data_IF_208199573950
#
_entry.id   IF_208199573950
#
_cell.length_a   1.000
_cell.length_b   1.000
_cell.length_c   1.000
_cell.angle_alpha   90.00
_cell.angle_beta   90.00
_cell.angle_gamma   90.00
#
_symmetry.space_group_name_H-M   'P 1'
#
loop_
_entity.id
_entity.type
_entity.pdbx_description
1 polymer ?
#
# COMPACT_ATOMS: atom_id res chain seq x y z
N UNK A 1 49.52 76.59 -3.30
CA UNK A 1 50.40 74.72 -3.37
C UNK A 1 48.88 74.05 -2.51
N UNK A 2 47.75 73.56 -3.04
CA UNK A 2 46.96 72.74 -1.94
C UNK A 2 47.01 71.09 -2.76
N UNK A 3 47.00 70.91 -1.53
CA UNK A 3 47.13 69.03 -1.43
C UNK A 3 45.80 68.28 -1.40
N UNK A 4 45.54 68.05 -2.17
CA UNK A 4 44.34 66.83 -2.43
C UNK A 4 44.65 66.13 -1.93
N UNK A 5 43.60 65.18 -1.01
CA UNK A 5 43.40 64.34 -0.20
C UNK A 5 42.20 63.44 -1.21
N UNK A 6 43.24 62.15 -1.24
CA UNK A 6 42.01 61.15 -2.29
C UNK A 6 41.77 60.98 -0.64
N UNK A 7 40.43 60.27 -0.63
CA UNK A 7 39.75 59.06 -0.16
C UNK A 7 39.36 58.01 -0.86
N UNK A 8 39.91 56.94 -0.67
CA UNK A 8 39.56 55.64 -1.56
C UNK A 8 38.88 55.10 -0.05
N UNK A 9 37.57 54.69 -0.52
CA UNK A 9 36.51 53.96 -0.11
C UNK A 9 36.82 52.69 -0.27
N UNK A 10 37.46 51.57 0.57
CA UNK A 10 37.16 50.26 0.27
C UNK A 10 35.66 49.57 0.20
N UNK A 11 35.01 49.55 -0.83
CA UNK A 11 33.80 48.40 -0.26
C UNK A 11 33.94 46.87 -0.32
N UNK A 12 33.95 46.39 1.04
CA UNK A 12 33.94 45.19 1.42
C UNK A 12 32.75 44.65 0.75
N UNK A 13 32.51 43.84 -0.12
CA UNK A 13 31.36 43.26 -0.24
C UNK A 13 31.43 41.72 0.26
N UNK A 14 30.79 41.57 1.46
CA UNK A 14 30.35 40.01 1.77
C UNK A 14 29.56 39.17 1.58
N UNK A 15 29.71 38.66 0.32
CA UNK A 15 29.41 37.88 -0.68
C UNK A 15 29.47 36.52 0.79
N UNK A 16 28.14 36.33 1.52
CA UNK A 16 27.33 35.84 2.14
C UNK A 16 27.41 34.19 1.39
N UNK A 17 28.16 33.68 1.34
CA UNK A 17 28.44 31.94 1.06
C UNK A 17 27.22 31.30 1.66
N UNK A 18 26.55 31.05 1.74
CA UNK A 18 25.23 30.41 2.33
C UNK A 18 25.74 28.78 2.02
N UNK A 19 26.62 28.19 2.59
CA UNK A 19 26.73 26.62 2.52
C UNK A 19 25.65 26.11 2.90
N UNK A 20 24.89 25.89 2.27
CA UNK A 20 23.85 24.77 2.11
C UNK A 20 24.78 23.21 2.80
N UNK A 21 24.73 23.52 4.14
CA UNK A 21 24.76 21.92 4.41
C UNK A 21 24.43 20.78 3.91
N UNK A 22 24.68 20.19 2.55
CA UNK A 22 24.18 19.17 2.45
C UNK A 22 24.73 17.73 2.61
N UNK A 23 23.22 17.56 4.05
CA UNK A 23 23.37 16.32 4.16
C UNK A 23 23.32 15.33 3.41
N UNK A 24 24.11 14.29 3.41
CA UNK A 24 23.70 12.88 2.88
C UNK A 24 22.97 12.53 2.88
N UNK A 25 22.03 12.53 1.46
CA UNK A 25 20.35 12.02 1.68
C UNK A 25 20.17 10.46 2.23
N UNK A 26 19.44 10.76 3.31
CA UNK A 26 18.51 9.32 3.96
C UNK A 26 18.09 8.34 2.66
N UNK A 27 18.99 7.23 2.81
CA UNK A 27 18.68 6.39 1.80
C UNK A 27 18.43 4.85 2.62
N UNK A 28 16.78 5.26 2.07
CA UNK A 28 15.75 4.37 2.39
C UNK A 28 15.41 3.09 1.51
N UNK A 29 14.56 1.82 1.53
CA UNK A 29 14.62 0.57 1.23
C UNK A 29 12.93 0.31 1.30
N UNK A 30 12.25 0.25 0.30
CA UNK A 30 10.76 0.20 0.91
C UNK A 30 10.47 -0.91 0.14
N UNK A 31 9.49 -1.93 0.52
CA UNK A 31 9.56 -2.96 -0.38
C UNK A 31 8.11 -2.85 -0.40
N UNK A 32 7.13 -2.73 -1.54
CA UNK A 32 5.90 -2.96 -2.06
C UNK A 32 5.37 -4.56 -1.57
N UNK A 33 4.14 -4.56 -1.76
CA UNK A 33 3.14 -6.03 -1.14
C UNK A 33 2.86 -6.49 -2.03
N UNK A 34 3.12 -6.12 -3.82
CA UNK A 34 3.07 -6.45 -4.96
C UNK A 34 3.98 -6.03 -6.08
N UNK A 35 3.75 -6.82 -7.30
CA UNK A 35 4.44 -6.15 -8.16
C UNK A 35 3.97 -4.98 -8.79
N UNK A 36 5.02 -3.71 -9.21
CA UNK A 36 4.98 -2.59 -9.80
C UNK A 36 3.62 -2.60 -10.60
N UNK A 37 2.22 -1.22 -9.90
CA UNK A 37 1.36 -1.45 -11.09
C UNK A 37 0.61 0.08 -10.36
N UNK A 38 -0.31 0.15 -10.37
CA UNK A 38 -0.48 1.78 -10.37
C UNK A 38 -1.28 1.81 -9.31
N UNK A 39 -1.54 0.88 -8.18
CA UNK A 39 -1.97 1.23 -6.85
C UNK A 39 -0.75 1.81 -5.87
N UNK A 40 0.80 1.78 -6.64
CA UNK A 40 1.78 2.20 -6.29
C UNK A 40 2.61 3.73 -7.08
N UNK A 41 1.65 3.74 -8.17
CA UNK A 41 1.67 5.09 -8.41
C UNK A 41 2.71 6.72 -8.35
N UNK A 42 1.44 6.93 -7.08
CA UNK A 42 2.09 7.77 -6.19
C UNK A 42 3.46 7.90 -5.59
N UNK A 43 3.90 6.42 -5.42
CA UNK A 43 5.32 6.39 -5.10
C UNK A 43 6.40 6.97 -6.19
N UNK A 44 6.10 6.10 -7.09
CA UNK A 44 6.98 6.88 -8.31
C UNK A 44 6.47 8.12 -8.81
N UNK A 45 5.79 8.35 -8.69
CA UNK A 45 5.39 9.90 -8.85
C UNK A 45 6.32 10.74 -8.22
N UNK A 46 6.26 10.63 -6.71
CA UNK A 46 7.37 11.36 -5.24
C UNK A 46 8.42 11.59 -6.07
N UNK A 47 8.96 9.98 -6.98
CA UNK A 47 10.24 9.60 -7.36
C UNK A 47 10.83 10.43 -8.57
N UNK A 48 9.85 10.55 -9.15
CA UNK A 48 10.28 11.21 -10.73
C UNK A 48 10.10 12.43 -10.29
N UNK A 49 9.39 12.92 -9.82
CA UNK A 49 9.21 14.42 -9.86
C UNK A 49 10.07 15.14 -8.68
N UNK A 50 10.91 14.37 -8.47
CA UNK A 50 12.35 14.52 -7.14
C UNK A 50 11.56 15.07 -5.91
N UNK A 51 10.23 15.04 -5.38
CA UNK A 51 9.78 15.21 -4.33
C UNK A 51 10.42 14.57 -2.98
N UNK A 52 10.74 13.49 -2.92
CA UNK A 52 11.58 12.66 -2.11
C UNK A 52 13.43 13.42 -2.10
N UNK A 53 13.69 13.77 -3.14
CA UNK A 53 14.86 15.00 -2.97
C UNK A 53 15.35 15.67 -2.50
N UNK A 54 13.77 16.52 -2.41
CA UNK A 54 13.52 17.49 -1.67
C UNK A 54 13.51 17.52 -0.28
N UNK A 55 12.82 16.46 0.38
CA UNK A 55 12.70 16.27 1.39
C UNK A 55 13.98 14.98 2.14
N UNK A 56 15.56 15.44 1.05
CA UNK A 56 16.74 14.74 1.22
C UNK A 56 16.32 13.29 1.61
N UNK A 57 15.92 13.07 1.23
CA UNK A 57 15.44 11.33 0.92
C UNK A 57 16.04 10.82 -0.49
N UNK A 58 16.30 9.22 -0.37
CA UNK A 58 16.56 8.51 -1.55
C UNK A 58 16.04 7.34 -1.36
N UNK A 59 14.78 6.74 -2.39
CA UNK A 59 14.00 5.48 -1.52
C UNK A 59 14.45 4.66 -2.80
N UNK A 60 15.00 3.72 -2.35
CA UNK A 60 15.14 2.34 -3.05
C UNK A 60 14.10 1.50 -3.35
N UNK A 61 13.14 1.13 -4.54
CA UNK A 61 11.88 0.50 -4.20
C UNK A 61 12.05 -1.00 -4.82
N UNK A 62 11.79 -1.60 -3.96
CA UNK A 62 11.79 -3.45 -4.41
C UNK A 62 10.61 -3.90 -4.44
N UNK A 63 10.61 -5.23 -5.59
CA UNK A 63 9.00 -6.13 -5.09
C UNK A 63 9.53 -7.39 -4.36
N UNK A 64 8.09 -8.32 -3.57
CA UNK A 64 8.31 -8.53 -2.49
C UNK A 64 9.02 -10.25 -3.32
N UNK A 65 10.09 -11.09 -2.95
CA UNK A 65 9.77 -12.48 -3.38
C UNK A 65 8.36 -13.52 -3.16
N UNK A 66 8.04 -13.12 -2.01
CA UNK A 66 6.49 -13.82 -2.09
C UNK A 66 5.76 -13.12 -1.01
N UNK A 67 4.19 -13.32 -1.36
CA UNK A 67 3.27 -12.50 -0.82
C UNK A 67 3.05 -11.47 0.33
N UNK A 68 3.95 -12.56 1.65
CA UNK A 68 3.72 -12.53 2.41
C UNK A 68 4.86 -12.05 3.54
N UNK A 69 6.15 -11.23 2.33
CA UNK A 69 7.40 -11.08 2.96
C UNK A 69 7.53 -9.54 3.94
N UNK A 70 6.77 -8.98 2.80
CA UNK A 70 6.92 -7.31 2.77
C UNK A 70 6.87 -6.83 4.01
N UNK A 71 5.68 -7.61 5.10
CA UNK A 71 5.33 -6.60 6.53
C UNK A 71 6.40 -7.20 7.50
N UNK A 72 7.00 -8.93 7.20
CA UNK A 72 8.17 -9.34 7.93
C UNK A 72 9.49 -8.80 8.11
N UNK A 73 9.71 -8.33 6.51
CA UNK A 73 11.04 -7.86 6.68
C UNK A 73 10.89 -6.31 6.89
N UNK A 74 9.99 -5.33 7.34
CA UNK A 74 9.77 -4.18 7.85
C UNK A 74 9.67 -4.39 9.29
N UNK A 75 9.16 -5.43 9.57
CA UNK A 75 9.03 -5.43 11.17
C UNK A 75 10.27 -5.74 11.82
N UNK A 76 11.15 -7.06 11.27
CA UNK A 76 12.47 -7.37 11.61
C UNK A 76 13.35 -6.35 11.59
N UNK A 77 13.11 -5.30 10.69
CA UNK A 77 14.09 -4.09 10.27
C UNK A 77 15.37 -4.66 8.95
N UNK A 78 14.86 -5.55 8.19
CA UNK A 78 15.70 -6.21 7.16
C UNK A 78 15.62 -4.40 6.01
N UNK A 79 14.07 -4.22 5.86
CA UNK A 79 13.78 -3.00 4.75
C UNK A 79 13.02 -1.63 6.06
N UNK A 80 13.45 -0.87 5.43
CA UNK A 80 13.43 0.80 6.25
C UNK A 80 11.48 0.68 6.62
N UNK A 81 10.88 0.13 4.80
CA UNK A 81 9.35 0.56 5.10
C UNK A 81 8.71 -0.39 4.48
N UNK A 82 7.93 -0.72 4.18
CA UNK A 82 7.02 -1.87 3.82
C UNK A 82 5.59 -1.10 3.47
N UNK A 83 5.14 -1.44 2.45
CA UNK A 83 3.39 -1.56 1.97
C UNK A 83 2.93 -2.47 2.48
N UNK A 84 1.84 -2.74 3.22
CA UNK A 84 1.41 -3.72 3.94
C UNK A 84 -0.63 -3.67 3.62
N UNK A 85 -1.23 -4.60 4.58
CA UNK A 85 -2.82 -4.07 4.45
C UNK A 85 -2.94 -4.05 6.08
N UNK A 86 -3.93 -3.38 6.33
CA UNK A 86 -4.42 -3.24 7.85
C UNK A 86 -4.81 -4.28 8.29
N UNK A 87 -5.96 -5.25 8.28
CA UNK A 87 -6.04 -6.63 8.13
C UNK A 87 -4.78 -7.90 8.77
N UNK A 88 -3.86 -7.51 7.46
CA UNK A 88 -2.64 -8.15 8.41
C UNK A 88 -1.75 -8.09 9.24
N UNK A 89 -1.73 -6.06 9.23
CA UNK A 89 -0.89 -5.65 10.10
C UNK A 89 -1.14 -5.82 11.82
N UNK A 90 -2.78 -6.03 12.00
CA UNK A 90 -3.65 -6.21 13.13
C UNK A 90 -3.06 -8.02 13.58
N UNK A 91 -3.50 -8.21 12.51
CA UNK A 91 -3.41 -9.77 13.01
C UNK A 91 -1.75 -10.49 13.25
N UNK A 92 -1.15 -9.34 12.73
CA UNK A 92 0.67 -9.75 12.99
C UNK A 92 1.03 -8.89 14.12
N UNK A 93 0.53 -7.75 15.13
CA UNK A 93 0.20 -7.39 16.25
C UNK A 93 -0.58 -8.13 17.26
N UNK A 94 -0.87 -9.02 16.79
CA UNK A 94 -2.05 -10.17 17.77
C UNK A 94 -0.70 -11.36 17.63
N UNK A 95 -0.25 -11.12 16.91
CA UNK A 95 0.66 -12.26 17.04
C UNK A 95 2.56 -11.91 17.88
N UNK A 96 2.58 -11.05 18.22
CA UNK A 96 3.60 -10.13 18.80
C UNK A 96 4.72 -10.21 18.12
N UNK A 97 4.15 -9.31 16.75
CA UNK A 97 5.38 -8.40 15.27
C UNK A 97 5.01 -7.08 16.35
N UNK A 98 6.53 -6.71 16.23
CA UNK A 98 6.50 -4.72 17.06
C UNK A 98 6.86 -4.37 15.06
N UNK A 99 5.65 -3.74 14.98
CA UNK A 99 5.81 -2.56 13.79
C UNK A 99 4.92 -1.53 14.22
N UNK A 100 4.90 -0.38 13.06
CA UNK A 100 4.28 1.17 13.47
C UNK A 100 3.80 0.89 12.18
N UNK A 101 2.29 1.64 12.03
CA UNK A 101 1.65 2.31 10.77
C UNK A 101 2.00 3.58 10.89
N UNK A 102 2.28 4.18 9.77
CA UNK A 102 2.45 5.49 10.05
C UNK A 102 1.95 6.25 9.04
N UNK A 103 1.37 5.97 7.87
CA UNK A 103 0.39 6.73 6.71
C UNK A 103 -0.26 5.25 5.86
N UNK A 104 -1.12 5.83 4.85
CA UNK A 104 -1.79 4.69 4.21
C UNK A 104 -1.93 5.52 2.95
N UNK A 105 -1.75 4.39 1.56
CA UNK A 105 -1.68 4.85 0.36
C UNK A 105 -3.20 4.56 -0.06
N UNK A 106 -3.93 3.15 0.07
CA UNK A 106 -5.36 2.99 -0.28
C UNK A 106 -6.24 3.39 1.45
N UNK A 107 -7.22 3.99 0.85
CA UNK A 107 -8.02 4.25 1.58
C UNK A 107 -8.96 3.65 2.38
N UNK A 108 -9.42 2.63 1.33
CA UNK A 108 -10.66 1.52 1.09
C UNK A 108 -10.79 0.32 0.56
N UNK A 109 -11.09 -0.81 0.85
CA UNK A 109 -10.99 -2.14 0.32
C UNK A 109 -10.65 -2.44 -1.15
N UNK A 110 -10.17 -2.93 -1.67
CA UNK A 110 -9.62 -3.20 -3.10
C UNK A 110 -10.26 -4.85 -3.42
N UNK A 111 -9.56 -5.45 -2.25
CA UNK A 111 -9.66 -7.01 -2.09
C UNK A 111 -10.78 -7.54 -2.24
N UNK A 112 -11.07 -8.22 -3.21
CA UNK A 112 -12.13 -9.14 -3.47
C UNK A 112 -11.90 -10.69 -3.59
N UNK A 113 -13.43 -11.44 -3.30
CA UNK A 113 -13.00 -12.95 -3.94
C UNK A 113 -13.88 -12.87 -5.60
N UNK A 114 -12.91 -12.79 -6.29
CA UNK A 114 -12.87 -12.82 -7.76
C UNK A 114 -13.46 -13.99 -8.59
N UNK A 115 -14.25 -14.47 -8.96
CA UNK A 115 -14.60 -15.93 -9.86
C UNK A 115 -14.63 -15.34 -11.56
N UNK A 116 -14.51 -16.87 -12.68
CA UNK A 116 -15.39 -16.70 -13.51
C UNK A 116 -16.83 -15.96 -13.61
N UNK A 117 -17.53 -15.50 -14.87
CA UNK A 117 -18.77 -15.64 -15.01
C UNK A 117 -19.17 -16.41 -15.28
N UNK A 118 -20.44 -17.67 -15.10
CA UNK A 118 -20.96 -18.73 -15.93
C UNK A 118 -20.68 -19.97 -15.14
N UNK A 119 -19.50 -20.06 -13.62
CA UNK A 119 -19.55 -21.20 -13.18
C UNK A 119 -20.57 -21.18 -11.99
N UNK A 120 -21.78 -20.38 -12.32
CA UNK A 120 -22.78 -20.86 -11.09
C UNK A 120 -22.47 -20.33 -9.75
N UNK A 121 -21.85 -19.17 -9.79
CA UNK A 121 -21.65 -18.30 -8.85
C UNK A 121 -22.22 -16.76 -8.44
N UNK A 122 -23.25 -16.61 -7.83
CA UNK A 122 -24.18 -15.77 -8.00
C UNK A 122 -24.02 -15.18 -6.61
N UNK A 123 -23.92 -15.68 -5.65
CA UNK A 123 -24.07 -15.29 -4.54
C UNK A 123 -22.77 -16.13 -3.45
N UNK A 124 -22.61 -15.51 -2.52
CA UNK A 124 -21.27 -15.91 -1.33
C UNK A 124 -21.86 -17.67 -1.23
N UNK A 125 -23.03 -17.79 -1.11
CA UNK A 125 -23.29 -19.25 -0.59
C UNK A 125 -23.14 -20.29 -2.07
N UNK A 126 -22.81 -19.93 -2.90
CA UNK A 126 -22.79 -20.52 -4.21
C UNK A 126 -21.19 -20.98 -4.02
N UNK A 127 -20.15 -20.73 -2.86
CA UNK A 127 -18.70 -21.01 -3.10
C UNK A 127 -19.12 -22.35 -2.07
N UNK A 128 -20.20 -23.05 -1.14
CA UNK A 128 -20.12 -24.40 -0.69
C UNK A 128 -19.45 -25.39 -1.50
N UNK A 129 -18.61 -25.95 -1.37
CA UNK A 129 -17.68 -26.96 -1.58
C UNK A 129 -16.71 -26.48 -2.78
N UNK A 130 -16.89 -25.56 -3.34
CA UNK A 130 -15.68 -24.96 -3.98
C UNK A 130 -14.43 -24.98 -3.61
N UNK A 131 -13.79 -24.85 -4.39
CA UNK A 131 -11.70 -24.62 -4.57
C UNK A 131 -11.45 -23.06 -4.75
N UNK A 132 -11.01 -22.27 -3.26
CA UNK A 132 -11.04 -21.03 -3.40
C UNK A 132 -9.67 -20.90 -2.96
N UNK A 133 -8.92 -19.71 -3.98
CA UNK A 133 -7.28 -19.80 -3.95
C UNK A 133 -7.13 -18.60 -3.36
N UNK A 134 -5.90 -18.08 -2.63
CA UNK A 134 -5.81 -17.29 -1.49
C UNK A 134 -4.75 -16.71 -1.93
N UNK A 135 -4.16 -15.25 -1.70
CA UNK A 135 -3.19 -14.50 -2.91
C UNK A 135 -1.90 -14.54 -1.51
N UNK A 136 -1.95 -13.97 -0.65
CA UNK A 136 -1.27 -13.84 1.23
C UNK A 136 -1.65 -14.99 2.16
N UNK A 137 -0.71 -15.76 2.11
CA UNK A 137 -0.85 -16.37 3.66
C UNK A 137 -1.04 -15.75 4.93
N UNK A 138 -1.83 -16.26 5.98
CA UNK A 138 -1.60 -14.98 7.13
C UNK A 138 -2.62 -14.49 6.76
N UNK A 139 -2.88 -13.72 5.86
CA UNK A 139 -4.06 -12.63 5.49
C UNK A 139 -5.29 -13.03 5.12
N UNK A 140 -4.88 -13.57 3.62
CA UNK A 140 -6.24 -13.84 2.47
C UNK A 140 -6.88 -15.11 3.03
N UNK A 141 -6.27 -16.17 3.37
CA UNK A 141 -6.87 -17.13 4.14
C UNK A 141 -7.97 -16.99 5.21
N UNK A 142 -7.10 -16.29 5.96
CA UNK A 142 -7.36 -15.85 7.79
C UNK A 142 -8.86 -15.11 7.26
N UNK A 143 -8.69 -14.11 6.05
CA UNK A 143 -10.06 -12.77 5.95
C UNK A 143 -11.21 -13.82 5.19
N UNK A 144 -10.51 -15.22 4.20
CA UNK A 144 -11.93 -15.89 3.34
C UNK A 144 -12.49 -16.58 4.91
N UNK A 145 -11.95 -17.37 5.57
CA UNK A 145 -12.58 -17.69 7.01
C UNK A 145 -13.46 -17.45 7.76
N UNK A 146 -13.14 -15.83 8.00
CA UNK A 146 -13.98 -14.60 8.17
C UNK A 146 -15.13 -14.53 7.04
N UNK A 147 -15.37 -14.55 6.31
CA UNK A 147 -16.21 -14.45 4.92
C UNK A 147 -17.22 -15.11 5.05
N UNK A 148 -16.03 -16.67 5.09
CA UNK A 148 -17.16 -17.90 4.82
C UNK A 148 -18.18 -18.19 6.09
N UNK A 149 -17.74 -17.81 7.15
CA UNK A 149 -18.01 -17.86 8.60
C UNK A 149 -19.90 -16.82 8.71
N UNK A 150 -19.47 -15.43 8.06
CA UNK A 150 -20.46 -14.63 7.79
C UNK A 150 -21.21 -14.59 6.91
N UNK A 151 -20.96 -15.81 5.96
CA UNK A 151 -21.74 -15.95 4.85
C UNK A 151 -22.13 -16.99 4.81
N UNK A 152 -22.00 -18.54 5.62
CA UNK A 152 -22.63 -19.67 6.08
C UNK A 152 -22.34 -20.50 4.90
N UNK A 153 -21.15 -20.26 4.78
CA UNK A 153 -20.34 -21.15 3.96
C UNK A 153 -19.17 -22.33 4.75
N UNK A 154 -19.88 -23.47 5.06
CA UNK A 154 -19.30 -24.49 5.97
C UNK A 154 -18.07 -25.54 5.41
N UNK A 155 -18.27 -25.77 3.88
CA UNK A 155 -17.46 -26.97 3.26
C UNK A 155 -16.68 -25.89 2.02
N UNK A 156 -14.63 -25.82 2.01
CA UNK A 156 -14.74 -25.42 0.71
C UNK A 156 -13.33 -25.70 0.56
N UNK A 157 -12.37 -25.77 0.03
CA UNK A 157 -10.71 -26.03 0.01
C UNK A 157 -10.24 -24.99 0.21
N UNK A 158 -9.76 -24.23 0.67
CA UNK A 158 -8.71 -23.33 0.38
C UNK A 158 -7.36 -23.52 -0.02
N UNK A 159 -6.66 -22.77 -1.48
CA UNK A 159 -5.28 -22.94 -2.32
C UNK A 159 -4.40 -21.85 -2.17
N UNK A 160 -3.53 -21.68 -1.44
CA UNK A 160 -2.44 -20.78 -1.90
C UNK A 160 -2.06 -20.29 -3.28
N UNK A 161 -2.44 -19.68 -3.85
CA UNK A 161 -2.04 -19.49 -5.41
C UNK A 161 -0.99 -18.81 -5.63
N UNK A 162 -0.51 -17.36 -4.64
CA UNK A 162 0.33 -16.27 -4.39
C UNK A 162 -0.13 -15.57 -5.25
N UNK A 163 1.17 -14.97 -6.62
CA UNK A 163 0.91 -14.11 -7.62
C UNK A 163 0.07 -15.02 -8.87
N UNK A 164 0.10 -16.22 -8.77
CA UNK A 164 -0.95 -16.77 -9.73
C UNK A 164 -2.13 -16.66 -9.75
N UNK A 165 -2.75 -15.44 -9.64
CA UNK A 165 -4.51 -15.51 -9.73
C UNK A 165 -5.09 -16.19 -11.07
N UNK A 166 -4.52 -14.99 -12.08
CA UNK A 166 -5.22 -14.89 -13.97
C UNK A 166 -4.74 -16.74 -13.80
N UNK A 167 -3.50 -17.43 -13.58
CA UNK A 167 -3.68 -18.88 -14.45
C UNK A 167 -4.17 -19.97 -13.90
N UNK A 168 -4.73 -19.54 -11.96
CA UNK A 168 -5.15 -20.49 -11.60
C UNK A 168 -6.54 -20.64 -11.58
N UNK A 169 -7.00 -19.49 -11.47
CA UNK A 169 -8.80 -19.21 -12.38
C UNK A 169 -8.62 -19.99 -13.98
N UNK A 170 -8.45 -19.37 -15.12
CA UNK A 170 -8.40 -19.45 -16.31
C UNK A 170 -7.88 -21.10 -16.64
N UNK A 171 -7.10 -21.70 -15.47
CA UNK A 171 -6.53 -23.09 -15.90
C UNK A 171 -7.72 -24.15 -14.74
N UNK A 172 -8.64 -23.07 -14.32
CA UNK A 172 -9.73 -24.53 -13.16
C UNK A 172 -8.94 -24.56 -12.49
N UNK A 173 -7.80 -24.43 -11.37
CA UNK A 173 -7.67 -24.62 -10.58
C UNK A 173 -8.14 -24.74 -9.20
N UNK A 174 -8.66 -23.39 -9.15
CA UNK A 174 -9.64 -22.88 -8.20
C UNK A 174 -10.97 -22.21 -8.49
N UNK A 175 -11.67 -22.40 -8.20
CA UNK A 175 -13.28 -22.10 -8.83
C UNK A 175 -13.34 -20.26 -8.77
N UNK A 176 -12.45 -19.94 -7.60
CA UNK A 176 -12.51 -18.07 -7.42
C UNK A 176 -11.18 -18.00 -6.03
N UNK A 177 -11.05 -16.56 -6.21
CA UNK A 177 -9.72 -16.55 -5.36
C UNK A 177 -9.72 -15.31 -4.59
N UNK A 178 -9.35 -15.06 -3.57
CA UNK A 178 -9.87 -14.19 -2.26
C UNK A 178 -8.15 -13.49 -2.75
N UNK A 179 -8.55 -12.20 -2.59
CA UNK A 179 -6.93 -11.33 -2.92
C UNK A 179 -6.81 -10.67 -3.72
N UNK A 180 -7.64 -10.89 -5.07
CA UNK A 180 -7.49 -9.76 -6.32
C UNK A 180 -8.49 -8.83 -5.74
N UNK A 181 -7.42 -7.43 -6.78
CA UNK A 181 -8.70 -6.02 -6.48
C UNK A 181 -9.41 -5.82 -7.40
N UNK A 182 -10.40 -5.13 -6.95
CA UNK A 182 -11.75 -4.68 -8.42
C UNK A 182 -11.28 -3.77 -8.92
N UNK A 183 -10.08 -3.04 -8.86
CA UNK A 183 -9.89 -2.21 -9.25
C UNK A 183 -8.54 -2.33 -10.94
N UNK A 184 -8.13 -3.54 -10.47
CA UNK A 184 -6.63 -4.35 -11.35
C UNK A 184 -7.05 -5.28 -11.86
N UNK A 185 -7.31 -6.44 -10.76
CA UNK A 185 -7.47 -7.76 -11.78
C UNK A 185 -8.69 -8.05 -12.22
N UNK A 186 -9.68 -7.13 -12.17
CA UNK A 186 -10.84 -7.42 -13.00
C UNK A 186 -10.67 -6.99 -14.34
N UNK A 187 -9.77 -5.83 -14.84
CA UNK A 187 -8.95 -5.22 -15.97
C UNK A 187 -7.96 -6.43 -16.77
N UNK A 188 -7.24 -7.10 -15.56
CA UNK A 188 -6.13 -7.64 -16.57
C UNK A 188 -7.32 -8.96 -17.23
N UNK A 189 -8.19 -9.67 -16.40
CA UNK A 189 -9.13 -10.95 -17.00
C UNK A 189 -9.61 -9.83 -18.33
N UNK A 190 -10.33 -8.94 -17.77
CA UNK A 190 -11.13 -8.23 -18.97
C UNK A 190 -10.22 -8.45 -20.31
N UNK A 191 -8.93 -7.20 -20.48
CA UNK A 191 -8.07 -7.56 -21.54
C UNK A 191 -7.49 -8.83 -22.07
N UNK A 192 -7.92 -9.91 -21.27
CA UNK A 192 -7.57 -11.47 -22.13
C UNK A 192 -8.72 -12.17 -21.97
N UNK A 193 -10.10 -11.49 -22.07
CA UNK A 193 -11.39 -12.00 -22.71
C UNK A 193 -12.01 -12.56 -21.81
N UNK A 194 -12.14 -12.62 -20.61
CA UNK A 194 -12.69 -13.25 -19.00
C UNK A 194 -13.46 -12.37 -18.18
N UNK A 195 -14.50 -12.46 -18.43
CA UNK A 195 -15.79 -12.26 -17.67
C UNK A 195 -15.71 -12.06 -16.12
N UNK A 196 -15.24 -11.77 -15.57
CA UNK A 196 -15.46 -12.06 -14.23
C UNK A 196 -16.15 -11.18 -13.40
N UNK A 197 -16.77 -12.04 -12.09
CA UNK A 197 -17.62 -11.86 -10.68
C UNK A 197 -16.85 -11.14 -9.73
N UNK A 198 -17.48 -10.75 -8.80
CA UNK A 198 -16.76 -10.63 -7.85
C UNK A 198 -17.70 -10.20 -6.60
N UNK A 199 -16.96 -10.81 -5.03
CA UNK A 199 -17.87 -10.01 -4.23
C UNK A 199 -16.89 -9.40 -3.84
N UNK A 200 -17.14 -8.32 -3.18
CA UNK A 200 -16.61 -6.99 -2.28
C UNK A 200 -17.01 -7.05 -0.73
N UNK A 201 -15.97 -7.58 -0.59
CA UNK A 201 -15.76 -8.00 1.01
C UNK A 201 -16.10 -6.96 2.11
N UNK A 202 -16.23 -5.75 1.98
CA UNK A 202 -17.25 -4.89 2.80
C UNK A 202 -19.03 -4.55 2.51
N UNK A 203 -19.34 -5.25 1.37
CA UNK A 203 -20.91 -5.60 1.34
C UNK A 203 -21.19 -6.83 1.85
N UNK A 204 -20.23 -7.82 2.30
CA UNK A 204 -19.99 -9.34 2.69
C UNK A 204 -20.41 -9.88 4.24
N UNK A 205 -19.86 -8.35 4.86
CA UNK A 205 -19.58 -8.28 6.56
C UNK A 205 -18.55 -7.95 6.59
N UNK A 206 -17.52 -7.91 6.20
CA UNK A 206 -16.11 -7.68 6.38
C UNK A 206 -16.31 -5.98 6.68
N UNK A 207 -15.51 -5.50 7.79
CA UNK A 207 -15.82 -3.88 7.95
C UNK A 207 -14.70 -3.46 7.12
N UNK A 208 -14.64 -2.08 6.66
CA UNK A 208 -14.16 -1.23 6.20
C UNK A 208 -13.07 -0.95 6.54
N UNK A 209 -11.61 -0.92 5.98
CA UNK A 209 -10.56 -0.79 6.51
C UNK A 209 -9.27 -0.54 5.36
N UNK A 210 -8.31 0.84 5.80
CA UNK A 210 -7.53 0.92 4.93
C UNK A 210 -6.62 -0.31 3.65
N UNK A 211 -6.69 -0.12 2.58
CA UNK A 211 -5.87 -1.01 2.04
C UNK A 211 -4.72 -1.44 1.76
N UNK A 212 -4.17 -0.38 1.64
CA UNK A 212 -2.66 0.04 1.40
C UNK A 212 -2.14 1.27 2.27
N UNK A 213 -1.37 0.44 3.36
CA UNK A 213 -0.83 1.17 4.37
C UNK A 213 0.98 1.27 4.38
N UNK A 214 1.47 2.19 4.91
CA UNK A 214 2.98 1.98 5.15
C UNK A 214 3.22 1.77 6.81
N UNK A 215 4.05 0.98 6.82
CA UNK A 215 4.31 0.26 7.95
C UNK A 215 6.16 0.15 7.98
N UNK A 216 6.50 0.64 9.23
CA UNK A 216 8.10 0.13 9.34
C UNK A 216 8.14 -0.61 10.87
N UNK A 217 9.51 -0.81 10.81
CA UNK A 217 9.63 -1.57 12.25
C UNK A 217 9.80 -0.63 13.63
N UNK A 218 9.06 -0.93 14.79
CA UNK A 218 9.67 -0.30 15.96
C UNK A 218 10.75 0.34 16.16
N UNK A 219 11.91 -0.20 15.81
CA UNK A 219 12.75 -0.09 16.30
C UNK A 219 13.52 0.92 15.24
N UNK A 220 13.16 0.86 14.15
CA UNK A 220 13.69 2.36 12.65
C UNK A 220 12.83 3.22 13.30
N UNK A 221 11.27 2.92 13.49
CA UNK A 221 10.69 4.26 13.61
C UNK A 221 10.96 4.73 14.79
N UNK A 222 11.43 4.46 15.86
CA UNK A 222 12.24 5.43 17.08
C UNK A 222 13.59 5.90 16.54
N UNK A 223 14.00 5.01 15.38
CA UNK A 223 15.60 5.83 15.25
C UNK A 223 15.21 7.01 13.81
N UNK A 224 14.49 7.01 12.95
CA UNK A 224 13.87 7.89 12.14
C UNK A 224 12.89 8.22 11.71
N UNK A 225 12.06 8.91 13.21
CA UNK A 225 10.86 9.61 13.31
C UNK A 225 10.50 10.44 12.73
N UNK A 226 11.45 11.36 12.52
CA UNK A 226 11.47 12.93 11.16
C UNK A 226 11.36 12.53 9.98
N UNK A 227 12.04 11.38 9.59
CA UNK A 227 12.33 10.49 8.20
C UNK A 227 11.77 10.37 7.81
N UNK A 228 10.30 9.07 8.38
CA UNK A 228 9.04 8.87 8.04
C UNK A 228 8.05 10.04 8.21
N UNK A 229 7.54 11.14 9.04
CA UNK A 229 7.11 11.67 9.24
C UNK A 229 7.73 13.02 7.68
N UNK A 230 9.15 13.07 6.99
CA UNK A 230 9.37 13.41 5.99
C UNK A 230 8.73 12.56 4.78
N UNK A 231 8.53 11.50 4.43
CA UNK A 231 8.17 10.40 3.53
C UNK A 231 6.87 10.69 3.64
N UNK A 232 5.76 10.83 4.57
CA UNK A 232 4.73 10.65 4.63
C UNK A 232 3.68 11.89 4.08
N UNK A 233 4.79 13.26 4.08
CA UNK A 233 4.81 14.31 3.52
C UNK A 233 4.78 14.25 2.53
N UNK A 234 6.21 14.16 1.51
CA UNK A 234 6.54 13.64 0.10
C UNK A 234 4.92 13.27 -0.33
N UNK A 235 4.46 11.75 0.21
CA UNK A 235 3.46 11.00 -0.55
C UNK A 235 1.85 11.49 -0.53
N UNK A 236 1.80 12.27 0.92
CA UNK A 236 0.37 13.46 0.84
C UNK A 236 0.60 13.90 -0.43
N UNK A 237 1.91 15.21 -0.70
CA UNK A 237 1.65 15.92 -1.62
C UNK A 237 1.98 14.79 -3.42
N UNK A 238 2.58 13.78 -2.97
CA UNK A 238 2.31 13.17 -4.36
C UNK A 238 0.99 12.83 -4.80
N UNK A 239 0.05 12.18 -4.07
CA UNK A 239 -1.41 11.74 -4.14
C UNK A 239 -1.90 13.02 -4.55
N UNK A 240 -1.54 14.37 -3.48
CA UNK A 240 -2.39 15.27 -4.38
C UNK A 240 -1.64 15.84 -6.14
N UNK A 241 -0.80 15.84 -6.25
CA UNK A 241 -0.20 15.48 -7.11
C UNK A 241 -0.95 15.13 -8.67
N UNK A 242 -0.67 13.81 -8.70
CA UNK A 242 -1.81 12.84 -9.61
C UNK A 242 -2.89 13.24 -9.20
N UNK A 243 -3.98 13.38 -8.64
CA UNK A 243 -4.87 13.80 -8.59
C UNK A 243 -5.19 15.10 -9.40
N UNK A 244 -4.23 16.11 -9.22
CA UNK A 244 -4.69 17.06 -9.99
C UNK A 244 -4.06 17.38 -11.38
N UNK A 245 -3.17 16.00 -11.93
CA UNK A 245 -2.55 15.86 -13.26
C UNK A 245 -2.61 14.28 -13.28
N UNK A 246 -3.55 13.75 -13.28
CA UNK A 246 -4.03 12.53 -13.75
C UNK A 246 -2.72 11.58 -15.10
N UNK A 247 -2.70 12.39 -16.07
CA UNK A 247 -2.55 12.27 -17.45
C UNK A 247 -0.61 12.04 -16.95
N UNK A 248 0.08 13.23 -16.72
CA UNK A 248 1.70 13.53 -16.46
C UNK A 248 1.39 12.53 -15.08
N UNK A 249 0.97 12.19 -14.52
CA UNK A 249 1.33 11.49 -13.39
C UNK A 249 1.33 9.90 -13.95
N UNK A 250 0.77 9.21 -15.14
CA UNK A 250 0.84 8.07 -15.51
C UNK A 250 2.32 8.22 -16.49
N UNK A 251 2.04 8.92 -17.05
CA UNK A 251 3.43 9.15 -18.28
C UNK A 251 4.83 8.89 -17.26
N UNK A 252 4.70 9.76 -15.93
CA UNK A 252 5.48 9.23 -14.69
C UNK A 252 6.45 8.28 -14.26
N UNK A 253 4.71 7.58 -14.14
CA UNK A 253 4.97 6.40 -13.94
C UNK A 253 5.51 5.35 -14.62
N UNK A 254 5.22 5.44 -16.20
CA UNK A 254 5.50 4.62 -17.37
C UNK A 254 7.08 5.00 -17.76
N UNK A 255 7.91 6.15 -17.27
CA UNK A 255 8.60 6.03 -17.59
C UNK A 255 9.49 5.27 -16.30
N UNK A 256 9.03 5.38 -14.78
CA UNK A 256 9.54 4.85 -13.65
C UNK A 256 9.70 2.99 -14.26
N UNK A 257 8.31 3.02 -14.70
CA UNK A 257 8.19 1.28 -14.77
C UNK A 257 7.87 1.15 -16.46
N UNK A 258 8.98 1.00 -17.06
CA UNK A 258 8.86 0.83 -18.62
C UNK A 258 8.75 -0.40 -19.38
N UNK A 259 8.26 -1.48 -18.03
CA UNK A 259 7.87 -3.01 -18.64
C UNK A 259 6.48 -3.32 -18.18
N UNK A 260 5.74 -2.28 -17.35
CA UNK A 260 4.03 -1.86 -17.35
C UNK A 260 3.49 -1.98 -18.39
N UNK A 261 2.68 -2.68 -18.47
CA UNK A 261 1.50 -3.10 -19.81
C UNK A 261 0.29 -1.66 -19.59
N UNK A 262 0.84 -0.83 -20.46
CA UNK A 262 0.03 0.69 -20.73
C UNK A 262 -1.14 0.72 -20.76
N UNK A 263 -1.85 -0.25 -21.05
CA UNK A 263 -3.10 -0.61 -21.46
C UNK A 263 -3.88 -0.88 -20.58
N UNK A 264 -3.51 -2.08 -20.14
CA UNK A 264 -3.47 -2.29 -18.29
C UNK A 264 -3.80 -1.29 -17.26
N UNK A 265 -2.48 -0.75 -16.83
CA UNK A 265 -2.41 0.35 -15.96
C UNK A 265 -3.09 1.33 -16.14
N UNK A 266 -3.34 1.80 -17.70
CA UNK A 266 -4.23 3.46 -17.67
C UNK A 266 -5.79 3.02 -17.88
N UNK A 267 -6.48 1.76 -17.62
CA UNK A 267 -7.81 1.43 -17.40
C UNK A 267 -7.74 1.37 -15.97
N UNK A 268 -7.40 0.45 -15.31
CA UNK A 268 -6.97 0.10 -13.75
C UNK A 268 -6.40 1.77 -13.19
N UNK A 269 -5.81 2.07 -13.31
CA UNK A 269 -5.48 3.68 -13.24
C UNK A 269 -6.99 4.39 -13.26
N UNK A 270 -7.53 4.33 -14.22
CA UNK A 270 -8.90 4.96 -13.69
C UNK A 270 -10.00 4.69 -12.59
N UNK A 271 -9.64 3.57 -12.48
CA UNK A 271 -10.47 3.07 -11.15
C UNK A 271 -9.42 3.24 -9.95
N UNK A 272 -8.52 2.98 -10.09
CA UNK A 272 -7.58 3.67 -8.89
C UNK A 272 -7.84 4.70 -8.28
N UNK A 273 -8.14 5.34 -9.10
CA UNK A 273 -7.38 7.05 -8.73
C UNK A 273 -8.24 7.61 -7.24
N UNK A 274 -9.78 7.33 -7.66
CA UNK A 274 -10.67 7.71 -6.15
C UNK A 274 -10.38 7.03 -4.95
N UNK A 275 -9.53 5.92 -5.02
CA UNK A 275 -9.10 5.38 -3.86
C UNK A 275 -8.16 5.31 -3.06
N UNK A 276 -6.96 6.53 -3.60
CA UNK A 276 -5.62 7.00 -3.14
C UNK A 276 -6.19 7.64 -1.66
N UNK A 277 -5.45 7.74 -0.60
CA UNK A 277 -5.72 8.18 0.47
C UNK A 277 -6.21 9.67 0.18
N UNK A 278 -7.05 10.18 1.25
CA UNK A 278 -7.32 11.65 0.92
C UNK A 278 -6.59 12.37 2.04
N UNK A 279 -5.94 11.70 3.01
CA UNK A 279 -5.02 12.39 4.18
C UNK A 279 -3.92 10.63 4.73
N UNK A 280 -3.16 11.50 5.26
CA UNK A 280 -2.24 10.40 5.98
C UNK A 280 -2.88 9.94 6.75
N UNK A 281 -3.62 10.73 7.77
CA UNK A 281 -4.05 10.69 9.39
C UNK A 281 -4.91 9.15 9.12
N UNK A 282 -4.30 8.36 10.00
CA UNK A 282 -5.29 6.94 10.24
C UNK A 282 -5.90 7.26 11.21
N UNK A 283 -7.48 6.72 10.92
CA UNK A 283 -8.55 6.75 11.84
C UNK A 283 -8.20 5.60 13.11
N UNK A 284 -7.79 5.81 13.72
CA UNK A 284 -8.20 4.75 15.67
C UNK A 284 -9.37 4.46 15.89
N UNK A 285 -10.38 4.73 15.48
CA UNK A 285 -11.48 4.35 15.80
C UNK A 285 -12.43 3.33 14.96
N UNK A 286 -11.97 3.68 13.54
CA UNK A 286 -12.32 2.35 12.75
C UNK A 286 -11.27 1.52 12.54
N UNK A 287 -9.72 1.59 12.95
CA UNK A 287 -9.20 0.54 13.08
C UNK A 287 -8.97 -0.41 14.42
N UNK A 288 -9.85 0.42 15.23
CA UNK A 288 -10.40 -0.71 16.36
C UNK A 288 -11.37 -1.31 16.32
N UNK A 289 -12.40 -0.50 15.48
CA UNK A 289 -13.11 -1.24 15.44
C UNK A 289 -13.36 -2.80 14.49
N UNK A 290 -12.33 -2.01 13.38
CA UNK A 290 -11.84 -3.91 12.32
C UNK A 290 -11.20 -4.81 13.72
N UNK A 291 -10.04 -4.12 14.58
CA UNK A 291 -9.57 -5.34 15.37
C UNK A 291 -10.46 -6.00 16.56
N UNK A 292 -11.72 -5.12 17.06
CA UNK A 292 -12.66 -5.42 17.37
C UNK A 292 -13.41 -6.83 16.46
N UNK A 293 -13.76 -6.58 15.38
CA UNK A 293 -14.31 -7.64 14.56
C UNK A 293 -13.49 -8.50 14.33
N UNK A 294 -11.96 -8.42 13.81
CA UNK A 294 -11.10 -9.44 13.85
C UNK A 294 -10.97 -10.78 15.23
N UNK A 295 -11.13 -9.98 16.29
CA UNK A 295 -11.12 -11.22 17.83
C UNK A 295 -12.54 -11.40 17.51
N UNK A 296 -13.82 -11.06 17.12
CA UNK A 296 -15.33 -11.44 17.44
C UNK A 296 -15.22 -12.95 16.12
N UNK A 297 -14.50 -12.41 15.31
CA UNK A 297 -14.63 -13.32 13.69
C UNK A 297 -13.60 -14.39 14.17
N UNK A 298 -12.67 -14.44 14.90
CA UNK A 298 -11.53 -15.47 15.26
C UNK A 298 -10.43 -15.27 14.12
N UNK A 299 -10.02 -14.28 13.53
CA UNK A 299 -8.72 -13.82 12.94
C UNK A 299 -7.65 -13.54 13.94
N UNK A 300 -7.99 -13.17 14.92
CA UNK A 300 -7.21 -13.05 16.07
C UNK A 300 -7.41 -13.81 17.37
N UNK A 301 -6.73 -13.92 18.15
CA UNK A 301 -7.03 -14.85 19.35
C UNK A 301 -6.74 -13.88 20.36
N UNK A 302 -6.03 -12.86 20.10
CA UNK A 302 -5.90 -11.68 21.32
C UNK A 302 -6.48 -10.47 21.28
N UNK A 303 -7.07 -9.55 21.73
CA UNK A 303 -7.15 -8.39 21.76
C UNK A 303 -5.65 -7.38 21.18
N UNK A 304 -5.87 -6.60 20.44
CA UNK A 304 -5.05 -5.55 20.07
C UNK A 304 -5.43 -4.21 20.20
N UNK A 305 -4.58 -3.55 20.91
CA UNK A 305 -4.62 -1.90 21.31
C UNK A 305 -4.19 -1.28 19.76
N UNK A 306 -4.90 -0.74 18.62
CA UNK A 306 -4.41 -0.30 17.75
C UNK A 306 -3.35 1.08 17.57
N UNK A 307 -4.07 2.13 19.00
CA UNK A 307 -3.39 2.69 19.23
C UNK A 307 -1.68 2.83 19.47
N UNK A 308 -1.90 1.55 20.19
CA UNK A 308 0.28 1.20 20.31
C UNK A 308 0.71 0.86 19.10
N UNK A 309 0.05 0.90 17.78
CA UNK A 309 0.83 0.24 16.39
C UNK A 309 0.56 1.61 15.70
N UNK A 310 -0.10 2.46 15.62
CA UNK A 310 -0.28 3.88 14.86
C UNK A 310 0.70 4.42 15.37
N UNK A 311 1.27 5.37 14.67
CA UNK A 311 2.02 6.42 14.69
C UNK A 311 0.97 7.77 14.80
N UNK A 312 1.06 8.49 15.50
CA UNK A 312 0.25 9.67 15.58
C UNK A 312 1.31 10.74 15.92
N UNK A 313 1.42 11.44 15.20
CA UNK A 313 2.35 12.86 14.97
C UNK A 313 1.22 13.82 15.54
N UNK A 314 1.60 14.39 16.60
CA UNK A 314 0.65 15.65 17.16
C UNK A 314 1.51 16.52 16.03
N UNK A 315 0.47 17.43 15.48
CA UNK A 315 0.42 18.40 14.47
C UNK A 315 1.35 19.49 14.71
#
# INVERSE_FOLDING_TARGET
MTIKRIFMVLVVLFISVWASSGGAAQSLTLILDWFPNVDHLPIYVARHQGFFAEEELEIKIISPSATSDALKLAASGHVDIAISYQPQTIIAAARGLEMVVFGRLIEHPLTTLLFLEGQGIETPKDLEGKRIGYTVPGLMDVLLDAFAKLNNIQHYKAINVGFSIVQSLTAGKVDAVMGPFKTYETVVMDHRGYKVGYFELEKWGIPDYDELIFITGKNTMNKYQATMAAFRRVIDRAIAHVRQNPENALKDYFEQVPEADRRTETDAFKLTLPYYATRQRLDVKRWQQFANFALKYGLIDKRVDVASIIWTVDQ
#
